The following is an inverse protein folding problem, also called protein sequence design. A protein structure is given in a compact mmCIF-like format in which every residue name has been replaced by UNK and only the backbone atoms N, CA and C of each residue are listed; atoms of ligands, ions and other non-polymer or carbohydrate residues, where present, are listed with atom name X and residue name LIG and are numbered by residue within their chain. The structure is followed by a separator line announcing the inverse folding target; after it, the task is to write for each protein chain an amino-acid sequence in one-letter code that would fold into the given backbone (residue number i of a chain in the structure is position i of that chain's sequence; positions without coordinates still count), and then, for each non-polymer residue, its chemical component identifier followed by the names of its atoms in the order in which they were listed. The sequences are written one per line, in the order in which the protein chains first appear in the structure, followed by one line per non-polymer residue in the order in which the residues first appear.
data_IF_292231713843
#
_entry.id   IF_292231713843
#
_cell.length_a   1.000
_cell.length_b   1.000
_cell.length_c   1.000
_cell.angle_alpha   90.00
_cell.angle_beta   90.00
_cell.angle_gamma   90.00
#
_symmetry.space_group_name_H-M   'P 1'
#
loop_
_entity.id
_entity.type
_entity.pdbx_description
1 polymer ?
#
# COMPACT_ATOMS: atom_id res chain seq x y z
N UNK A 1 18.32 6.35 -8.58
CA UNK A 1 17.87 5.79 -7.63
C UNK A 1 18.72 5.34 -6.47
N UNK A 2 19.19 5.58 -5.39
CA UNK A 2 20.34 5.73 -4.35
C UNK A 2 19.92 4.17 -3.64
N UNK A 3 21.03 3.22 -3.97
CA UNK A 3 21.04 2.00 -3.50
C UNK A 3 20.40 1.39 -2.34
N UNK A 4 18.92 1.05 -2.27
CA UNK A 4 18.21 1.16 -1.06
C UNK A 4 18.29 0.05 -0.10
N UNK A 5 20.14 -0.80 -0.09
CA UNK A 5 20.43 -1.36 0.71
C UNK A 5 19.46 -2.94 0.46
N UNK A 6 20.48 -3.98 0.88
CA UNK A 6 19.69 -5.54 1.25
C UNK A 6 17.95 -5.38 2.01
N UNK A 7 17.01 -5.66 0.74
CA UNK A 7 15.71 -5.94 1.33
C UNK A 7 15.69 -6.68 2.74
N UNK A 8 16.72 -7.70 3.02
CA UNK A 8 16.68 -8.43 4.29
C UNK A 8 17.14 -7.98 5.71
N UNK A 9 18.33 -7.23 5.17
CA UNK A 9 18.23 -6.62 6.43
C UNK A 9 17.53 -5.25 6.53
N UNK A 10 16.93 -4.22 5.89
CA UNK A 10 15.80 -3.86 6.11
C UNK A 10 14.81 -4.59 6.64
N UNK A 11 14.00 -5.45 6.25
CA UNK A 11 13.20 -6.40 6.94
C UNK A 11 13.30 -6.78 8.58
N UNK A 12 14.22 -6.63 8.34
CA UNK A 12 14.90 -7.38 10.44
C UNK A 12 14.89 -6.03 10.90
N UNK A 13 15.46 -4.86 10.64
CA UNK A 13 15.62 -4.02 11.42
C UNK A 13 13.72 -2.79 11.13
N UNK A 14 12.97 -3.13 10.70
CA UNK A 14 11.77 -2.78 10.74
C UNK A 14 11.04 -3.59 11.74
N UNK A 15 11.15 -4.84 11.98
CA UNK A 15 10.60 -5.69 12.96
C UNK A 15 10.92 -5.42 13.98
N UNK A 16 12.53 -5.49 14.16
CA UNK A 16 13.00 -4.85 15.59
C UNK A 16 12.58 -3.56 16.37
N UNK A 17 12.37 -2.82 15.29
CA UNK A 17 11.63 -0.99 15.19
C UNK A 17 10.33 -1.43 15.79
N UNK A 18 9.61 -2.44 15.49
CA UNK A 18 8.27 -2.68 15.69
C UNK A 18 7.44 -2.41 15.19
N UNK A 19 7.57 -2.77 13.59
CA UNK A 19 6.56 -2.91 12.42
C UNK A 19 5.46 -3.75 12.49
N UNK A 20 4.39 -3.18 12.66
CA UNK A 20 2.94 -4.47 12.62
C UNK A 20 3.09 -5.09 11.43
N UNK A 21 3.47 -5.11 10.27
CA UNK A 21 3.43 -5.48 8.95
C UNK A 21 4.41 -4.86 7.84
N UNK A 22 4.77 -5.44 7.23
CA UNK A 22 5.55 -5.05 6.05
C UNK A 22 4.96 -5.08 4.17
N UNK A 23 5.41 -3.86 3.78
CA UNK A 23 5.37 -4.07 2.64
C UNK A 23 6.23 -3.84 1.67
N UNK A 24 6.35 -4.68 0.41
CA UNK A 24 7.25 -5.30 -0.32
C UNK A 24 6.89 -4.76 -1.78
N UNK A 25 7.29 -3.32 -2.24
CA UNK A 25 6.00 -3.06 -3.40
C UNK A 25 7.16 -2.89 -4.77
N UNK A 26 7.60 -3.89 -5.90
CA UNK A 26 7.99 -3.15 -7.03
C UNK A 26 7.79 -2.92 -7.96
N UNK A 27 7.77 -1.50 -7.58
CA UNK A 27 7.08 -0.57 -8.47
C UNK A 27 8.50 -0.42 -10.21
N UNK A 28 9.65 -1.01 -9.99
CA UNK A 28 10.12 -1.53 -11.23
C UNK A 28 9.56 -2.50 -11.90
N UNK A 29 8.97 -3.92 -11.54
CA UNK A 29 8.38 -4.90 -11.91
C UNK A 29 7.53 -4.54 -12.75
N UNK A 30 6.50 -4.02 -12.76
CA UNK A 30 5.63 -3.63 -13.56
C UNK A 30 5.69 -2.45 -14.44
N UNK A 31 6.88 -1.66 -14.34
CA UNK A 31 7.30 -1.00 -15.57
C UNK A 31 8.19 -1.88 -16.39
N UNK A 32 9.14 -2.66 -16.10
CA UNK A 32 9.50 -3.19 -16.90
C UNK A 32 8.96 -4.80 -17.82
N UNK A 33 7.68 -4.95 -17.29
CA UNK A 33 6.72 -6.04 -17.77
C UNK A 33 7.00 -7.63 -17.15
N UNK A 34 8.02 -7.40 -16.12
CA UNK A 34 8.30 -8.66 -15.24
C UNK A 34 8.17 -9.15 -13.86
N UNK A 35 7.88 -10.44 -14.16
CA UNK A 35 7.27 -11.23 -12.56
C UNK A 35 7.68 -10.78 -11.30
N UNK A 36 7.31 -10.84 -10.23
CA UNK A 36 7.45 -10.54 -9.10
C UNK A 36 8.96 -11.73 -8.75
N UNK A 37 9.90 -10.86 -8.03
CA UNK A 37 11.57 -11.99 -7.77
C UNK A 37 10.92 -12.44 -6.57
N UNK A 38 10.23 -13.17 -7.08
CA UNK A 38 10.24 -14.54 -5.39
C UNK A 38 10.87 -14.83 -4.87
N UNK A 39 12.84 -14.60 -5.23
CA UNK A 39 13.54 -15.07 -3.83
C UNK A 39 13.99 -14.28 -3.29
N UNK A 40 13.71 -13.20 -3.76
CA UNK A 40 13.70 -11.98 -2.45
C UNK A 40 11.92 -12.21 -1.51
N UNK A 41 11.20 -12.54 -2.28
CA UNK A 41 9.70 -12.75 -0.89
C UNK A 41 10.28 -14.31 -0.45
N UNK A 42 11.12 -15.25 -0.11
CA UNK A 42 11.38 -15.86 0.32
C UNK A 42 12.37 -15.59 1.19
N UNK A 43 13.49 -14.86 0.66
CA UNK A 43 14.66 -14.32 1.83
C UNK A 43 13.82 -13.98 2.65
N UNK A 44 13.22 -12.38 2.40
CA UNK A 44 12.47 -11.60 3.25
C UNK A 44 11.33 -12.14 4.35
N UNK A 45 10.17 -13.04 3.83
CA UNK A 45 9.95 -13.73 4.52
C UNK A 45 10.15 -14.62 5.02
N UNK A 46 11.50 -15.48 4.89
CA UNK A 46 12.25 -16.34 6.38
C UNK A 46 13.03 -15.78 7.66
N UNK A 47 13.14 -14.44 7.34
CA UNK A 47 13.35 -13.63 8.12
C UNK A 47 12.61 -12.54 8.76
N UNK A 48 11.34 -12.86 9.29
CA UNK A 48 10.31 -11.83 9.57
C UNK A 48 9.08 -12.78 9.83
N UNK A 49 8.50 -12.44 11.13
CA UNK A 49 7.81 -12.66 11.55
C UNK A 49 5.82 -11.94 11.89
N UNK A 50 6.26 -10.67 11.55
CA UNK A 50 5.06 -10.13 10.52
C UNK A 50 4.70 -10.19 9.51
N UNK A 51 3.44 -9.91 9.15
CA UNK A 51 2.68 -10.17 7.97
C UNK A 51 3.48 -9.24 7.10
N UNK A 52 3.61 -10.13 5.40
CA UNK A 52 4.66 -9.52 4.35
C UNK A 52 3.36 -9.06 3.09
N UNK A 53 3.14 -7.81 2.90
CA UNK A 53 2.20 -7.71 1.53
C UNK A 53 3.35 -7.57 0.72
N UNK A 54 3.31 -7.93 -0.80
CA UNK A 54 4.00 -7.89 -2.04
C UNK A 54 3.53 -7.75 -2.93
N UNK A 55 4.08 -6.58 -3.91
CA UNK A 55 2.99 -6.14 -4.70
C UNK A 55 4.21 -5.41 -5.75
N UNK A 56 3.82 -5.61 -7.31
CA UNK A 56 4.59 -5.43 -8.54
C UNK A 56 4.70 -7.10 -8.60
N UNK A 57 4.17 -6.86 -10.38
CA UNK A 57 4.25 -8.15 -11.39
C UNK A 57 3.28 -9.21 -10.76
N UNK A 58 2.24 -8.87 -10.52
CA UNK A 58 1.50 -9.83 -10.18
C UNK A 58 0.10 -9.73 -11.00
N UNK A 59 -0.03 -10.58 -12.26
CA UNK A 59 -1.08 -10.30 -13.29
C UNK A 59 -1.80 -11.69 -13.73
N UNK A 60 -2.49 -12.12 -12.64
CA UNK A 60 -2.75 -13.65 -12.52
C UNK A 60 -2.77 -14.20 -11.54
N UNK A 61 -3.70 -15.42 -11.28
CA UNK A 61 -4.16 -16.17 -10.47
C UNK A 61 -2.77 -16.85 -10.01
N UNK A 62 -2.18 -17.67 -10.89
CA UNK A 62 -0.79 -18.21 -10.57
C UNK A 62 0.15 -17.28 -9.86
N UNK A 63 0.30 -16.12 -10.50
CA UNK A 63 1.24 -15.09 -9.91
C UNK A 63 0.96 -14.78 -8.67
N UNK A 64 -0.54 -14.95 -8.24
CA UNK A 64 -0.83 -14.66 -6.60
C UNK A 64 -0.22 -16.07 -5.96
N UNK A 65 -0.34 -17.21 -6.47
CA UNK A 65 -0.16 -18.02 -5.76
C UNK A 65 1.06 -18.45 -5.57
N UNK A 66 2.27 -18.51 -6.49
CA UNK A 66 3.52 -18.19 -6.09
C UNK A 66 4.01 -16.74 -5.39
N UNK A 67 3.58 -15.74 -5.36
CA UNK A 67 3.70 -14.93 -4.32
C UNK A 67 3.54 -15.82 -2.47
N UNK A 68 1.92 -15.99 -2.73
CA UNK A 68 1.89 -16.58 -1.16
C UNK A 68 2.38 -18.10 -1.21
N UNK A 69 2.66 -18.75 -1.64
CA UNK A 69 4.06 -19.90 -1.68
C UNK A 69 4.92 -19.26 -1.29
N UNK A 70 5.36 -18.48 -2.15
CA UNK A 70 6.70 -17.49 -1.37
C UNK A 70 6.76 -17.39 0.40
N UNK A 71 5.97 -17.12 0.62
CA UNK A 71 5.98 -16.73 2.04
C UNK A 71 4.83 -15.05 2.44
N UNK A 72 4.23 -14.87 1.10
CA UNK A 72 3.81 -13.70 1.26
C UNK A 72 2.39 -13.47 2.21
N UNK A 73 1.83 -12.78 2.84
CA UNK A 73 0.90 -13.08 3.80
C UNK A 73 -0.83 -11.96 2.96
N UNK A 74 0.23 -11.06 1.90
CA UNK A 74 -1.31 -10.87 1.44
C UNK A 74 -0.42 -11.08 -0.55
N UNK A 75 -0.86 -9.99 -1.26
CA UNK A 75 -0.48 -9.30 -2.53
C UNK A 75 -1.35 -8.12 -2.87
N UNK A 76 -0.32 -7.10 -3.26
CA UNK A 76 -1.16 -6.10 -4.01
C UNK A 76 -1.17 -6.07 -5.05
N UNK A 77 -2.28 -5.44 -5.31
CA UNK A 77 -2.05 -5.42 -7.40
C UNK A 77 -2.91 -3.72 -7.42
N UNK A 78 -2.36 -3.51 -8.75
CA UNK A 78 -2.69 -1.93 -9.11
C UNK A 78 -3.56 -2.13 -10.72
N UNK A 79 -2.42 -2.05 -11.84
CA UNK A 79 -2.44 -2.04 -13.18
C UNK A 79 -3.20 -2.98 -13.37
N UNK A 80 -2.88 -4.73 -13.11
CA UNK A 80 -3.89 -5.53 -13.29
C UNK A 80 -4.90 -5.95 -12.81
N UNK A 81 -4.99 -5.14 -12.23
CA UNK A 81 -6.76 -5.43 -11.33
C UNK A 81 -7.76 -4.35 -12.31
N UNK A 82 -6.70 -3.00 -12.42
CA UNK A 82 -7.66 -2.48 -13.14
C UNK A 82 -8.17 -2.82 -14.91
N UNK A 83 -6.59 -3.30 -15.18
CA UNK A 83 -7.02 -3.58 -16.44
C UNK A 83 -8.13 -5.06 -17.04
N UNK A 84 -8.40 -6.07 -15.46
CA UNK A 84 -8.98 -7.33 -15.32
C UNK A 84 -9.77 -6.97 -14.22
N UNK A 85 -11.01 -6.07 -14.07
CA UNK A 85 -11.33 -6.48 -12.55
C UNK A 85 -11.95 -7.37 -12.10
N UNK A 86 -11.89 -8.83 -13.11
CA UNK A 86 -12.69 -9.80 -12.13
C UNK A 86 -11.58 -10.87 -11.69
N UNK A 87 -9.91 -10.18 -12.40
CA UNK A 87 -9.23 -11.27 -11.57
C UNK A 87 -8.87 -10.55 -9.53
N UNK A 88 -9.53 -9.86 -9.34
CA UNK A 88 -9.78 -8.84 -7.90
C UNK A 88 -10.99 -9.82 -7.40
N UNK A 89 -12.08 -10.72 -8.03
CA UNK A 89 -13.22 -11.10 -7.76
C UNK A 89 -12.48 -12.72 -7.60
N UNK A 90 -12.11 -13.10 -8.58
CA UNK A 90 -11.32 -14.68 -8.65
C UNK A 90 -10.37 -15.04 -7.39
N UNK A 91 -9.75 -13.98 -7.15
CA UNK A 91 -8.47 -13.60 -6.42
C UNK A 91 -8.91 -14.48 -5.21
N UNK A 92 -9.73 -12.61 -4.48
CA UNK A 92 -10.67 -13.20 -3.27
C UNK A 92 -11.67 -14.24 -3.09
N UNK A 93 -12.10 -14.82 -3.58
CA UNK A 93 -13.37 -16.30 -3.69
C UNK A 93 -11.97 -17.07 -3.49
N UNK A 94 -10.95 -17.08 -4.33
CA UNK A 94 -9.43 -18.42 -4.39
C UNK A 94 -8.84 -18.41 -2.73
N UNK A 95 -8.49 -17.08 -2.31
CA UNK A 95 -7.22 -17.13 -1.83
C UNK A 95 -8.02 -16.29 -0.41
N UNK A 96 -8.79 -15.44 -0.15
CA UNK A 96 -9.54 -14.71 0.64
C UNK A 96 -9.61 -13.58 0.60
N UNK A 97 -10.55 -12.91 0.59
CA UNK A 97 -10.56 -11.04 0.72
C UNK A 97 -9.43 -10.38 1.65
N UNK A 98 -9.05 -11.04 2.77
CA UNK A 98 -7.87 -10.26 3.65
C UNK A 98 -6.34 -10.42 2.94
N UNK A 99 -6.44 -11.28 1.89
CA UNK A 99 -5.10 -11.61 1.14
C UNK A 99 -5.32 -10.71 -0.05
N UNK A 100 -6.43 -9.91 -0.52
CA UNK A 100 -6.00 -9.17 -1.77
C UNK A 100 -6.29 -7.69 -0.78
N UNK A 101 -5.45 -7.23 -1.44
CA UNK A 101 -4.67 -5.33 -1.35
C UNK A 101 -4.79 -4.77 -2.81
N UNK A 102 -5.75 -4.01 -3.06
CA UNK A 102 -5.90 -2.80 -4.29
C UNK A 102 -5.11 -1.45 -3.92
N UNK A 103 -4.10 -1.42 -4.88
CA UNK A 103 -3.35 -0.42 -4.58
C UNK A 103 -4.18 0.69 -5.57
N UNK A 104 -4.24 1.82 -5.43
CA UNK A 104 -5.17 2.84 -5.82
C UNK A 104 -4.29 3.99 -6.06
N UNK A 105 -3.41 4.30 -7.43
CA UNK A 105 -2.40 5.53 -7.81
C UNK A 105 -3.50 6.55 -8.34
N UNK A 106 -3.72 7.75 -7.64
CA UNK A 106 -4.55 8.81 -8.08
C UNK A 106 -3.72 10.17 -8.06
N UNK A 107 -4.58 10.95 -9.17
CA UNK A 107 -4.04 12.67 -9.16
C UNK A 107 -4.72 13.52 -8.67
N UNK A 108 -4.87 14.84 -8.76
CA UNK A 108 -6.22 15.81 -8.85
C UNK A 108 -6.00 15.79 -10.03
N UNK A 109 -7.47 15.67 -10.47
CA UNK A 109 -8.17 15.93 -11.48
C UNK A 109 -9.76 16.32 -11.22
N UNK A 110 -9.53 17.85 -11.54
CA UNK A 110 -11.15 18.78 -11.45
C UNK A 110 -12.12 18.14 -12.24
N UNK A 111 -11.86 17.30 -13.70
CA UNK A 111 -12.74 16.67 -14.59
C UNK A 111 -13.30 15.47 -13.86
N UNK A 112 -13.46 15.00 -13.37
CA UNK A 112 -13.52 13.55 -12.46
C UNK A 112 -14.58 14.12 -10.94
N UNK A 113 -15.54 13.25 -11.19
CA UNK A 113 -16.67 13.79 -10.03
C UNK A 113 -16.27 13.69 -8.44
N UNK A 114 -15.17 12.82 -8.48
CA UNK A 114 -14.30 12.49 -6.85
C UNK A 114 -13.49 14.37 -6.39
N UNK A 115 -13.01 14.76 -7.93
CA UNK A 115 -11.57 15.56 -7.76
C UNK A 115 -10.41 14.48 -8.30
N UNK A 116 -10.24 13.34 -8.33
CA UNK A 116 -9.14 12.22 -8.29
C UNK A 116 -9.61 11.44 -9.18
N UNK A 117 -8.20 11.45 -10.59
CA UNK A 117 -8.05 10.39 -11.69
C UNK A 117 -7.23 9.12 -11.57
N UNK A 118 -7.48 8.30 -11.91
CA UNK A 118 -6.68 6.95 -11.60
C UNK A 118 -5.64 7.20 -12.62
N UNK A 119 -4.25 6.39 -11.85
CA UNK A 119 -2.86 6.64 -12.82
C UNK A 119 -2.19 5.07 -12.95
N UNK A 120 -1.50 4.88 -13.36
CA UNK A 120 -1.25 3.58 -13.89
C UNK A 120 0.40 3.67 -14.39
N UNK A 121 1.14 3.23 -14.54
CA UNK A 121 2.39 2.40 -14.99
C UNK A 121 3.01 3.97 -13.76
N UNK A 122 3.14 3.26 -12.76
CA UNK A 122 3.58 3.70 -11.77
C UNK A 122 3.55 6.00 -11.89
N UNK A 123 1.86 5.66 -11.66
CA UNK A 123 1.33 7.37 -11.54
C UNK A 123 1.69 8.13 -12.85
N UNK A 124 2.42 7.13 -13.87
CA UNK A 124 3.05 8.60 -15.42
C UNK A 124 1.71 8.36 -16.10
N UNK A 125 0.69 7.53 -16.02
CA UNK A 125 -0.09 7.15 -17.10
C UNK A 125 -1.75 7.37 -16.72
N UNK A 126 -2.66 8.31 -16.80
CA UNK A 126 -3.85 8.90 -17.03
C UNK A 126 -4.66 7.91 -17.07
N UNK A 127 -5.55 7.55 -16.48
CA UNK A 127 -7.01 6.73 -17.43
C UNK A 127 -8.06 7.35 -17.54
N UNK A 128 -8.24 8.32 -17.09
CA UNK A 128 -9.50 9.04 -17.52
C UNK A 128 -10.73 8.05 -16.82
N UNK A 129 -10.87 7.48 -15.30
CA UNK A 129 -11.86 7.17 -14.45
C UNK A 129 -11.33 8.13 -13.23
N UNK A 130 -12.60 7.78 -12.37
CA UNK A 130 -12.53 8.24 -11.16
C UNK A 130 -11.73 7.64 -9.64
N UNK A 131 -11.16 7.55 -9.25
CA UNK A 131 -10.52 6.54 -8.42
C UNK A 131 -11.37 6.64 -6.72
N UNK A 132 -12.03 6.92 -6.84
CA UNK A 132 -13.27 6.82 -5.52
C UNK A 132 -14.29 6.00 -6.21
N UNK A 133 -14.59 6.24 -7.42
CA UNK A 133 -15.69 4.70 -7.65
C UNK A 133 -14.73 3.73 -8.19
N UNK A 134 -13.91 3.78 -8.36
CA UNK A 134 -12.71 2.19 -8.50
C UNK A 134 -12.65 1.50 -6.99
N UNK A 135 -12.32 2.69 -6.22
CA UNK A 135 -12.38 2.22 -4.95
C UNK A 135 -13.60 1.12 -3.97
N UNK A 136 -15.02 1.74 -4.36
CA UNK A 136 -15.99 1.26 -4.23
C UNK A 136 -15.77 -0.26 -5.25
N UNK A 137 -15.63 -0.13 -6.58
CA UNK A 137 -15.75 -1.34 -7.24
C UNK A 137 -15.23 -2.15 -6.77
N UNK A 138 -13.37 -2.68 -6.41
CA UNK A 138 -12.63 -3.12 -5.81
C UNK A 138 -12.80 -3.43 -4.53
N UNK A 139 -14.26 -3.09 -3.64
CA UNK A 139 -14.66 -3.35 -2.08
C UNK A 139 -15.12 -4.55 -2.88
N UNK A 140 -16.42 -4.30 -3.87
CA UNK A 140 -17.73 -5.07 -4.30
C UNK A 140 -16.94 -5.92 -5.19
N UNK A 141 -15.95 -6.30 -5.44
CA UNK A 141 -14.79 -7.06 -6.21
C UNK A 141 -14.61 -8.24 -4.86
N UNK A 142 -14.24 -7.50 -3.99
CA UNK A 142 -13.89 -8.75 -2.85
C UNK A 142 -12.38 -8.15 -2.38
N UNK A 143 -12.13 -7.08 -2.65
CA UNK A 143 -10.97 -6.92 -1.69
C UNK A 143 -10.88 -6.80 -0.39
N UNK A 144 -9.91 -7.34 0.07
CA UNK A 144 -10.10 -6.87 1.68
C UNK A 144 -9.20 -5.87 2.55
N UNK A 145 -8.34 -4.80 1.51
CA UNK A 145 -7.90 -4.22 1.89
C UNK A 145 -7.41 -2.74 0.48
N UNK A 146 -7.70 -1.62 0.88
CA UNK A 146 -7.31 -0.76 -0.35
C UNK A 146 -6.24 0.19 0.22
N UNK A 147 -5.43 0.66 -0.64
CA UNK A 147 -3.74 1.51 -0.59
C UNK A 147 -4.04 2.46 -1.79
N UNK A 148 -4.50 3.46 -1.07
CA UNK A 148 -4.44 4.89 -1.66
C UNK A 148 -2.94 5.41 -1.91
N UNK A 149 -2.50 5.76 -2.53
CA UNK A 149 -1.23 6.76 -2.77
C UNK A 149 -1.54 7.65 -3.94
N UNK A 150 -1.46 9.31 -3.39
CA UNK A 150 -1.35 10.02 -4.29
C UNK A 150 -0.44 10.87 -4.79
N UNK A 151 -0.09 10.48 -6.05
CA UNK A 151 1.46 11.12 -6.94
C UNK A 151 1.24 12.74 -7.29
N UNK A 152 0.67 13.30 -6.40
CA UNK A 152 0.80 15.19 -5.95
C UNK A 152 1.13 14.99 -4.44
N UNK A 153 1.48 13.95 -3.82
CA UNK A 153 2.41 13.96 -2.83
C UNK A 153 2.94 13.24 -2.52
N UNK A 154 3.34 12.30 -2.85
CA UNK A 154 4.09 10.95 -2.64
C UNK A 154 5.41 11.26 -2.50
N UNK A 155 6.83 11.01 -2.01
CA UNK A 155 7.37 11.69 -1.84
C UNK A 155 8.22 12.82 -1.47
N UNK A 156 6.94 13.82 -1.16
CA UNK A 156 7.23 15.08 -0.55
C UNK A 156 7.76 15.76 0.27
N UNK A 157 7.58 14.14 1.23
CA UNK A 157 7.76 14.52 2.97
C UNK A 157 6.40 15.78 3.38
N UNK A 158 5.72 15.99 2.88
CA UNK A 158 4.73 17.30 3.14
C UNK A 158 3.19 16.82 3.70
N UNK A 159 2.91 15.74 3.92
CA UNK A 159 2.00 15.27 4.73
C UNK A 159 1.45 14.19 3.75
N UNK A 160 0.53 12.94 3.92
CA UNK A 160 0.25 12.12 3.70
C UNK A 160 -1.23 13.43 2.85
N UNK A 161 -2.10 12.44 1.98
CA UNK A 161 -3.40 13.50 0.69
C UNK A 161 -4.22 12.97 1.87
N UNK A 162 -4.60 13.80 2.78
CA UNK A 162 -5.61 13.98 3.74
C UNK A 162 -6.79 13.63 3.29
N UNK A 163 -7.26 14.59 2.08
CA UNK A 163 -8.44 14.97 1.18
C UNK A 163 -8.93 13.41 0.45
N UNK A 164 -7.81 13.37 0.07
CA UNK A 164 -8.02 11.54 -0.88
C UNK A 164 -8.04 10.36 -0.07
N UNK A 165 -6.92 10.30 0.79
CA UNK A 165 -7.30 9.46 2.04
C UNK A 165 -8.91 9.47 2.61
N UNK A 166 -9.08 10.29 2.79
CA UNK A 166 -10.42 10.20 3.58
C UNK A 166 -11.47 10.63 2.35
N UNK A 167 -11.59 10.57 1.19
CA UNK A 167 -12.75 10.66 -0.12
C UNK A 167 -12.54 8.93 -0.27
N UNK A 168 -11.35 8.10 0.21
CA UNK A 168 -11.72 6.76 0.00
C UNK A 168 -11.96 6.06 0.93
N UNK A 169 -11.67 6.76 2.60
CA UNK A 169 -12.03 5.67 3.58
C UNK A 169 -13.55 6.07 4.41
N UNK A 170 -14.15 7.59 3.51
CA UNK A 170 -15.59 7.38 3.71
C UNK A 170 -16.86 6.48 2.77
N UNK A 171 -15.72 6.08 1.71
CA UNK A 171 -16.93 5.07 0.68
C UNK A 171 -16.80 3.55 1.12
N UNK A 172 -15.49 3.34 1.41
CA UNK A 172 -15.08 1.67 1.29
C UNK A 172 -15.57 1.45 2.79
N UNK A 173 -15.58 -0.07 3.57
CA UNK A 173 -15.80 -0.61 4.58
C UNK A 173 -14.71 -1.18 4.97
N UNK A 174 -13.68 -1.91 4.03
CA UNK A 174 -12.56 -2.48 4.34
C UNK A 174 -11.27 -1.54 4.32
N UNK A 175 -10.41 -2.23 5.25
CA UNK A 175 -9.47 -1.10 5.97
C UNK A 175 -8.74 -0.31 4.65
N UNK A 176 -8.53 0.94 4.79
CA UNK A 176 -7.22 1.72 4.01
C UNK A 176 -5.79 2.42 4.64
N UNK A 177 -5.05 1.80 3.83
CA UNK A 177 -3.53 2.39 3.76
C UNK A 177 -3.02 4.07 3.42
N UNK A 178 -2.95 4.79 4.44
CA UNK A 178 -2.45 5.37 4.08
C UNK A 178 -1.30 5.84 3.70
N UNK A 179 -0.57 6.20 2.01
CA UNK A 179 0.52 6.28 1.58
C UNK A 179 0.86 7.52 0.93
N UNK A 180 2.11 7.37 0.95
CA UNK A 180 3.17 8.74 0.05
C UNK A 180 2.94 10.10 1.18
N UNK A 181 3.84 10.70 1.07
CA UNK A 181 4.33 12.01 1.78
C UNK A 181 4.38 12.03 3.31
N UNK A 182 4.59 10.80 3.92
CA UNK A 182 4.91 10.93 5.28
C UNK A 182 6.04 11.53 5.75
N UNK A 183 6.37 12.49 6.83
CA UNK A 183 7.44 13.46 7.28
C UNK A 183 7.61 13.83 8.26
N UNK A 184 7.03 14.06 9.02
CA UNK A 184 6.94 14.00 10.59
C UNK A 184 5.67 13.58 11.39
N UNK A 185 5.39 13.05 12.97
CA UNK A 185 5.22 12.28 13.59
C UNK A 185 3.83 12.47 13.33
N UNK A 186 3.46 14.07 13.35
CA UNK A 186 1.95 14.74 13.11
C UNK A 186 1.47 14.23 12.00
N UNK A 187 1.85 13.64 10.54
CA UNK A 187 1.06 13.14 9.88
C UNK A 187 0.65 11.90 9.55
N UNK A 188 0.92 10.66 10.70
CA UNK A 188 0.85 9.88 11.29
C UNK A 188 -0.85 9.84 11.36
N UNK A 189 -0.68 10.88 12.84
CA UNK A 189 -1.93 10.71 13.56
C UNK A 189 -2.75 11.23 12.71
N UNK A 190 -2.77 12.66 11.76
CA UNK A 190 -3.40 13.20 11.28
C UNK A 190 -3.84 12.50 9.87
N UNK A 191 -2.83 11.08 9.32
CA UNK A 191 -3.83 10.15 8.71
C UNK A 191 -4.77 9.23 9.04
N UNK A 192 -5.14 9.33 10.29
CA UNK A 192 -5.54 8.53 11.32
C UNK A 192 -6.95 9.31 11.64
N UNK A 193 -6.98 10.38 12.14
CA UNK A 193 -7.68 11.14 12.61
C UNK A 193 -8.82 11.80 11.92
N UNK A 194 -7.97 12.20 10.93
CA UNK A 194 -8.51 13.51 9.49
C UNK A 194 -8.92 12.94 8.24
N UNK A 195 -7.59 11.85 8.00
CA UNK A 195 -7.86 10.68 6.46
C UNK A 195 -8.44 10.00 6.60
N UNK A 196 -8.76 9.46 8.06
CA UNK A 196 -9.57 8.08 9.00
C UNK A 196 -9.11 6.10 8.28
N UNK A 197 -7.33 6.38 7.94
CA UNK A 197 -6.77 5.64 7.53
C UNK A 197 -6.92 4.18 8.78
N UNK A 198 -6.58 3.02 8.94
CA UNK A 198 -6.78 1.85 9.26
C UNK A 198 -5.14 1.73 9.88
N UNK A 199 -4.24 1.83 8.55
CA UNK A 199 -2.99 1.24 8.18
C UNK A 199 -2.48 2.28 7.79
N UNK A 200 -1.16 2.92 7.91
CA UNK A 200 -0.20 4.03 7.86
C UNK A 200 1.06 3.34 7.42
N UNK A 201 1.24 3.39 6.12
CA UNK A 201 2.38 3.24 5.34
C UNK A 201 3.41 4.56 5.41
N UNK A 202 4.61 4.28 5.62
CA UNK A 202 6.07 5.35 4.77
C UNK A 202 7.24 4.38 4.77
N UNK A 203 7.81 5.09 3.97
CA UNK A 203 9.24 4.48 3.20
C UNK A 203 10.73 5.07 3.38
N UNK A 204 10.43 6.13 2.92
CA UNK A 204 11.26 7.17 3.00
C UNK A 204 12.15 7.50 4.78
N UNK A 205 11.02 8.13 5.29
CA UNK A 205 11.49 8.06 6.45
C UNK A 205 12.01 6.98 7.61
N UNK A 206 11.36 6.10 7.11
CA UNK A 206 12.17 5.10 8.24
C UNK A 206 13.44 4.03 7.64
N UNK A 207 13.32 4.28 6.20
CA UNK A 207 15.11 4.20 5.39
C UNK A 207 16.23 4.29 6.16
N UNK A 208 15.53 6.15 5.85
CA UNK A 208 17.08 7.16 5.95
C UNK A 208 16.97 7.36 7.83
N UNK A 209 15.58 6.31 8.89
CA UNK A 209 16.17 6.81 9.84
C UNK A 209 15.65 8.14 10.30
N UNK A 210 15.16 9.24 9.51
CA UNK A 210 14.87 10.41 10.09
C UNK A 210 13.71 10.24 10.85
N UNK A 211 12.97 9.33 11.08
CA UNK A 211 11.71 8.68 12.30
C UNK A 211 11.88 7.26 12.53
N UNK A 212 11.63 7.04 13.87
CA UNK A 212 11.78 5.36 13.94
C UNK A 212 10.20 4.39 14.02
N UNK A 213 9.87 4.01 13.77
CA UNK A 213 8.88 3.42 14.33
C UNK A 213 8.15 2.83 15.55
N UNK A 214 8.83 3.12 15.90
CA UNK A 214 8.96 2.85 17.74
C UNK A 214 8.24 4.39 17.92
N UNK A 215 8.62 4.94 17.70
CA UNK A 215 8.88 6.70 18.14
C UNK A 215 7.03 6.70 17.49
N UNK A 216 6.71 6.85 16.10
CA UNK A 216 5.77 6.63 15.83
C UNK A 216 4.37 5.89 16.74
N UNK A 217 4.90 4.76 17.09
CA UNK A 217 3.45 4.47 17.91
C UNK A 217 3.77 4.89 18.40
N UNK A 218 4.70 5.21 19.57
CA UNK A 218 4.73 6.26 20.98
C UNK A 218 3.72 7.39 20.75
N UNK A 219 4.06 7.99 19.76
CA UNK A 219 3.47 8.98 19.74
C UNK A 219 1.88 9.06 19.62
N UNK A 220 1.72 8.19 18.42
CA UNK A 220 -0.10 7.56 18.32
C UNK A 220 -0.51 7.23 19.48
N UNK A 221 0.21 6.35 20.40
CA UNK A 221 -0.60 6.19 21.72
C UNK A 221 -1.15 7.06 23.11
N UNK A 222 0.39 8.09 22.82
CA UNK A 222 0.18 9.52 23.47
C UNK A 222 -0.97 10.13 23.19
N UNK A 223 -1.02 10.32 22.26
CA UNK A 223 -2.21 11.19 21.07
C UNK A 223 -3.75 10.51 21.67
N UNK A 224 -3.76 8.85 22.14
CA UNK A 224 -4.99 8.54 22.45
C UNK A 224 -5.42 7.65 21.26
N UNK A 225 -4.59 7.19 20.47
CA UNK A 225 -4.79 6.33 19.61
C UNK A 225 -4.26 4.91 20.21
N UNK A 226 -5.43 4.12 19.84
CA UNK A 226 -5.12 2.32 19.68
C UNK A 226 -3.79 1.52 19.42
N UNK A 227 -2.51 1.64 19.55
CA UNK A 227 -1.64 0.89 18.87
C UNK A 227 -0.70 0.15 20.14
N UNK A 228 -0.58 -1.29 19.04
CA UNK A 228 0.51 -2.08 19.26
C UNK A 228 1.61 -1.74 19.79
N UNK A 229 2.52 -1.74 20.91
CA UNK A 229 3.52 -1.47 21.62
C UNK A 229 4.48 -2.80 21.34
#
# INVERSE_FOLDING_TARGET
LRDAGDPVVHAQFYQEEGADELAMLDIAATLENRPTRLEWVRQVSGVINIPLTVGGGINSLEDIELVLKAGAWKVSMNSAALKNPELVRQAAREFGSAKITIAIDARRNKEMPSGFELVIAGGTKPVGKDAIDWAKQCEDLGAGTILPTSMDGDGTLSGYDLEFTKAISSVVKVPVVASGGAGKLEHFYEAVVKGGAQILLAASVFHFRTIRIKEVKEFLRAKGLPVIL
#
